data_IF_781925317654
#
_entry.id   IF_781925317654
#
_cell.length_a   1.000
_cell.length_b   1.000
_cell.length_c   1.000
_cell.angle_alpha   90.00
_cell.angle_beta   90.00
_cell.angle_gamma   90.00
#
_symmetry.space_group_name_H-M   'P 1'
#
loop_
_entity.id
_entity.type
_entity.pdbx_description
1 polymer ?
#
# COMPACT_ATOMS: atom_id res chain seq x y z
N UNK A 1 33.82 39.43 -0.02
CA UNK A 1 33.39 39.63 1.20
C UNK A 1 31.76 40.16 0.48
N UNK A 2 31.53 41.32 0.20
CA UNK A 2 29.76 41.69 0.22
C UNK A 2 28.72 40.50 -0.44
N UNK A 3 29.30 40.18 -1.61
CA UNK A 3 28.39 38.88 -2.79
C UNK A 3 28.55 37.60 -1.68
N UNK A 4 29.38 37.45 -1.04
CA UNK A 4 29.41 36.26 -0.17
C UNK A 4 28.19 36.11 0.93
N UNK A 5 28.58 37.07 1.20
CA UNK A 5 27.53 37.30 2.40
C UNK A 5 26.01 37.16 2.00
N UNK A 6 25.35 37.62 0.93
CA UNK A 6 24.32 37.85 0.35
C UNK A 6 23.53 36.49 -0.05
N UNK A 7 25.10 35.27 -0.49
CA UNK A 7 24.68 34.24 -0.56
C UNK A 7 24.27 32.93 0.66
N UNK A 8 25.03 33.68 1.54
CA UNK A 8 24.63 33.07 3.31
C UNK A 8 23.32 33.29 3.53
N UNK A 9 22.81 34.72 3.25
CA UNK A 9 21.56 35.18 3.77
C UNK A 9 20.43 34.57 2.93
N UNK A 10 20.36 34.46 1.53
CA UNK A 10 19.70 33.80 1.07
C UNK A 10 19.41 32.10 1.50
N UNK A 11 20.52 31.49 1.42
CA UNK A 11 20.22 30.16 1.82
C UNK A 11 19.70 29.82 3.39
N UNK A 12 20.36 30.77 4.84
CA UNK A 12 19.06 31.14 5.56
C UNK A 12 17.72 31.54 5.32
N UNK A 13 17.24 31.48 4.28
CA UNK A 13 15.71 32.43 4.17
C UNK A 13 15.23 31.20 3.32
N UNK A 14 15.09 29.68 3.58
CA UNK A 14 14.90 28.62 2.78
C UNK A 14 13.62 28.01 3.70
N UNK A 15 12.39 28.91 4.29
CA UNK A 15 11.55 28.01 5.00
C UNK A 15 10.95 27.28 4.40
N UNK A 16 10.57 26.36 4.69
CA UNK A 16 9.62 24.98 4.81
C UNK A 16 8.62 25.72 4.33
N UNK A 17 8.91 25.01 2.96
CA UNK A 17 6.70 25.24 2.19
C UNK A 17 6.59 24.33 2.16
N UNK A 18 5.00 24.47 3.18
CA UNK A 18 4.23 23.32 3.35
C UNK A 18 3.55 23.23 2.27
N UNK A 19 3.57 21.89 1.39
CA UNK A 19 2.26 22.18 0.86
C UNK A 19 0.84 21.90 0.91
N UNK A 20 -0.07 22.63 0.08
CA UNK A 20 -1.38 22.81 0.30
C UNK A 20 -1.79 21.43 0.73
N UNK A 21 -2.66 21.85 2.12
CA UNK A 21 -3.60 20.72 2.61
C UNK A 21 -4.06 20.80 1.72
N UNK A 22 -5.16 19.22 1.28
CA UNK A 22 -6.10 19.26 1.03
C UNK A 22 -6.95 19.13 1.60
N UNK A 23 -7.93 19.98 2.06
CA UNK A 23 -9.02 20.24 3.34
C UNK A 23 -10.23 19.68 2.25
N UNK A 24 -10.41 18.25 3.41
CA UNK A 24 -11.75 17.81 2.82
C UNK A 24 -13.03 18.96 3.26
N UNK A 25 -13.56 19.66 1.98
CA UNK A 25 -14.24 20.87 1.49
C UNK A 25 -15.64 20.55 1.63
N UNK A 26 -15.99 21.39 2.74
CA UNK A 26 -17.47 21.11 3.39
C UNK A 26 -18.11 22.01 2.54
N UNK A 27 -17.62 22.67 1.38
CA UNK A 27 -18.54 23.38 0.48
C UNK A 27 -19.02 22.74 -0.94
N UNK A 28 -20.31 22.28 -1.15
CA UNK A 28 -21.13 21.46 -2.08
C UNK A 28 -20.54 21.94 -3.14
N UNK A 29 -20.17 21.08 -4.57
CA UNK A 29 -20.24 21.46 -5.87
C UNK A 29 -21.06 20.56 -6.06
N UNK A 30 -21.91 21.53 -7.01
CA UNK A 30 -22.57 21.19 -8.19
C UNK A 30 -22.54 21.52 -9.79
N UNK A 31 -22.87 20.21 -10.54
CA UNK A 31 -22.77 20.67 -11.89
C UNK A 31 -24.68 20.43 -12.35
N UNK A 32 -25.25 20.65 -13.28
CA UNK A 32 -26.87 21.04 -13.82
C UNK A 32 -27.54 20.70 -12.47
N UNK A 33 -27.60 21.13 -11.75
CA UNK A 33 -28.32 20.71 -10.19
C UNK A 33 -28.01 19.65 -9.26
N UNK A 34 -26.85 19.18 -9.64
CA UNK A 34 -26.92 17.29 -8.84
C UNK A 34 -25.70 17.79 -8.31
N UNK A 35 -25.48 17.36 -6.76
CA UNK A 35 -24.21 17.86 -6.06
C UNK A 35 -23.73 16.03 -6.35
N UNK A 36 -22.28 16.71 -6.73
CA UNK A 36 -21.03 15.92 -7.19
C UNK A 36 -20.73 15.48 -5.52
N UNK A 37 -20.15 13.58 -5.75
CA UNK A 37 -19.35 13.44 -4.83
C UNK A 37 -18.07 13.04 -4.97
N UNK A 38 -17.11 13.38 -4.17
CA UNK A 38 -15.83 13.37 -3.98
C UNK A 38 -15.07 14.83 -4.20
N UNK A 39 -15.97 15.74 -4.97
CA UNK A 39 -14.88 16.80 -5.94
C UNK A 39 -13.63 17.06 -5.90
N UNK A 40 -13.30 17.33 -4.30
CA UNK A 40 -12.08 17.63 -4.27
C UNK A 40 -11.37 16.20 -4.04
N UNK A 41 -11.28 14.95 -4.10
CA UNK A 41 -10.52 13.95 -4.20
C UNK A 41 -9.38 14.39 -4.86
N UNK A 42 -9.33 14.91 -5.54
CA UNK A 42 -8.60 15.29 -6.65
C UNK A 42 -8.35 13.97 -7.84
N UNK A 43 -7.60 14.22 -8.91
CA UNK A 43 -7.79 13.22 -9.77
C UNK A 43 -6.95 12.41 -10.16
N UNK A 44 -6.76 10.73 -10.11
CA UNK A 44 -5.82 9.97 -10.67
C UNK A 44 -5.44 9.76 -11.64
N UNK A 45 -4.29 9.16 -11.87
CA UNK A 45 -3.65 8.89 -12.80
C UNK A 45 -2.67 7.55 -12.95
N UNK A 46 -2.38 7.02 -12.49
CA UNK A 46 -2.37 5.15 -11.77
C UNK A 46 -2.24 4.59 -10.57
N UNK A 47 -3.78 4.45 -10.47
CA UNK A 47 -4.22 4.07 -9.27
C UNK A 47 -3.92 2.98 -8.45
N UNK A 48 -3.77 2.47 -8.19
CA UNK A 48 -3.84 0.97 -7.42
C UNK A 48 -4.70 1.05 -5.87
N UNK A 49 -5.86 0.04 -6.25
CA UNK A 49 -6.86 -0.04 -5.55
C UNK A 49 -6.34 -0.93 -4.21
N UNK A 50 -6.80 -0.99 -2.89
CA UNK A 50 -7.32 -1.96 -1.77
C UNK A 50 -8.45 -1.63 -1.10
N UNK A 51 -8.57 -3.03 -0.87
CA UNK A 51 -9.85 -2.75 0.52
C UNK A 51 -9.06 -2.62 2.03
N UNK A 52 -9.88 -2.06 3.00
CA UNK A 52 -9.28 -1.67 4.07
C UNK A 52 -10.51 -1.58 5.19
N UNK A 53 -10.66 -2.21 5.84
CA UNK A 53 -11.72 -1.05 6.91
C UNK A 53 -10.96 -0.64 8.34
N UNK A 54 -10.98 1.08 7.74
CA UNK A 54 -10.01 2.17 8.05
C UNK A 54 -10.33 2.61 9.44
N UNK A 55 -11.72 3.01 9.36
CA UNK A 55 -12.74 2.94 10.98
C UNK A 55 -13.52 2.17 11.44
N UNK A 56 -12.78 0.56 11.54
CA UNK A 56 -13.19 -0.60 12.49
C UNK A 56 -14.78 -0.71 12.24
N UNK A 57 -15.69 -0.50 11.17
CA UNK A 57 -17.01 -0.30 11.23
C UNK A 57 -17.01 -2.10 10.94
N UNK A 58 -16.54 -2.72 10.60
CA UNK A 58 -16.81 -4.19 9.59
C UNK A 58 -17.30 -3.54 8.25
N UNK A 59 -17.06 -2.85 7.83
CA UNK A 59 -17.10 -2.44 6.42
C UNK A 59 -15.97 -2.40 5.49
N UNK A 60 -15.53 -2.96 4.13
CA UNK A 60 -14.42 -2.36 3.76
C UNK A 60 -14.30 -1.36 3.04
N UNK A 61 -13.87 -0.34 3.20
CA UNK A 61 -13.29 1.08 2.78
C UNK A 61 -11.88 0.91 1.42
N UNK A 62 -12.32 1.97 1.41
CA UNK A 62 -11.15 2.12 -0.18
C UNK A 62 -9.80 2.74 -0.07
N UNK A 63 -8.80 1.85 -0.50
CA UNK A 63 -7.51 2.92 0.08
C UNK A 63 -7.04 2.52 -1.75
N UNK A 64 -6.54 3.69 -2.10
CA UNK A 64 -5.73 4.20 -3.41
C UNK A 64 -4.91 4.50 -3.39
N UNK A 65 -3.84 4.23 -3.91
CA UNK A 65 -2.50 4.51 -3.93
C UNK A 65 -2.46 5.29 -5.52
N UNK A 66 -2.41 6.31 -5.88
CA UNK A 66 -1.77 6.79 -7.05
C UNK A 66 -0.20 6.86 -7.07
N UNK A 67 0.51 5.42 -7.76
CA UNK A 67 2.13 5.64 -7.74
C UNK A 67 2.73 7.17 -8.89
N UNK A 68 1.68 7.39 -9.81
CA UNK A 68 2.26 8.59 -10.71
C UNK A 68 2.91 10.09 -9.56
N UNK A 69 2.03 9.93 -8.51
CA UNK A 69 2.57 10.91 -7.33
C UNK A 69 3.09 10.79 -5.99
N UNK A 70 3.25 9.31 -6.04
CA UNK A 70 3.34 8.34 -4.60
C UNK A 70 2.18 9.36 -3.47
N UNK A 71 1.23 8.78 -3.56
CA UNK A 71 0.22 9.93 -2.94
C UNK A 71 -0.95 8.85 -2.84
N UNK A 72 -1.80 8.43 -1.58
CA UNK A 72 -2.91 7.41 -1.34
C UNK A 72 -4.05 8.43 -1.34
N UNK A 73 -5.22 7.93 -0.92
CA UNK A 73 -6.27 8.63 -0.82
C UNK A 73 -7.11 7.19 -0.07
N UNK A 74 -8.28 7.53 0.53
CA UNK A 74 -8.96 6.74 1.66
C UNK A 74 -10.52 7.44 0.96
N UNK A 75 -11.16 6.26 0.82
CA UNK A 75 -12.66 6.63 0.94
C UNK A 75 -13.97 5.54 1.80
N UNK A 76 -14.05 5.96 2.51
CA UNK A 76 -15.09 5.70 3.78
C UNK A 76 -16.69 5.25 2.88
N UNK A 77 -16.77 3.64 3.28
CA UNK A 77 -17.82 3.04 3.03
C UNK A 77 -19.32 3.20 3.66
N UNK A 78 -20.16 4.70 3.16
CA UNK A 78 -21.62 5.29 3.67
C UNK A 78 -22.26 4.24 3.11
N UNK A 79 -22.47 3.07 2.18
CA UNK A 79 -23.28 2.20 1.71
C UNK A 79 -24.07 1.71 3.02
N UNK A 80 -25.76 2.39 2.84
CA UNK A 80 -26.88 2.06 3.50
C UNK A 80 -28.07 0.85 3.05
N UNK A 81 -27.27 0.76 1.78
CA UNK A 81 -28.91 0.01 0.62
C UNK A 81 -28.17 -0.65 -0.25
N UNK A 82 -28.57 -0.83 -1.19
CA UNK A 82 -27.49 -1.85 -2.45
C UNK A 82 -26.62 -0.55 -3.18
N UNK A 83 -26.53 0.58 -3.24
CA UNK A 83 -26.04 1.42 -3.91
C UNK A 83 -24.77 1.65 -3.02
N UNK A 84 -23.80 1.32 -3.56
CA UNK A 84 -22.29 1.70 -2.97
C UNK A 84 -21.88 2.98 -2.74
N UNK A 85 -21.95 3.79 -1.36
CA UNK A 85 -21.30 4.77 -1.43
C UNK A 85 -20.12 4.97 -0.77
N UNK A 86 -19.42 5.72 -1.36
CA UNK A 86 -17.62 5.98 -1.04
C UNK A 86 -17.30 7.21 -0.68
N UNK A 87 -17.09 7.45 0.17
CA UNK A 87 -16.62 9.09 0.44
C UNK A 87 -15.13 9.35 0.95
N UNK A 88 -14.48 10.13 0.37
CA UNK A 88 -13.37 10.63 0.80
C UNK A 88 -12.81 11.71 1.75
N UNK A 89 -12.05 10.64 2.40
CA UNK A 89 -11.31 11.21 3.72
C UNK A 89 -10.31 11.62 3.90
N UNK A 90 -9.26 12.79 4.59
CA UNK A 90 -8.37 12.72 4.70
C UNK A 90 -8.18 12.86 6.47
N UNK A 91 -8.56 12.35 7.05
CA UNK A 91 -8.49 12.25 8.30
C UNK A 91 -7.68 10.80 9.00
N UNK A 92 -7.58 10.03 8.26
CA UNK A 92 -6.69 8.68 8.23
C UNK A 92 -5.17 8.91 7.94
N UNK A 93 -4.55 9.75 6.89
CA UNK A 93 -3.19 10.41 6.68
C UNK A 93 -2.39 10.33 7.65
N UNK A 94 -2.11 10.67 9.05
CA UNK A 94 -1.43 10.73 9.97
C UNK A 94 -0.87 9.47 10.41
N UNK A 95 -1.71 8.38 9.99
CA UNK A 95 -1.35 6.75 10.97
C UNK A 95 -0.75 5.75 9.81
N UNK A 96 -0.63 6.38 8.15
CA UNK A 96 0.25 5.56 7.17
C UNK A 96 1.67 5.93 7.17
N UNK A 97 2.45 5.01 6.99
CA UNK A 97 3.75 5.41 6.36
C UNK A 97 4.09 6.36 5.22
N UNK A 98 5.18 6.77 4.84
CA UNK A 98 6.00 7.14 3.44
C UNK A 98 5.63 5.94 2.79
N UNK A 99 4.73 5.95 1.58
CA UNK A 99 4.44 4.49 0.69
C UNK A 99 5.05 5.10 -0.29
N UNK A 100 5.59 4.38 -1.31
CA UNK A 100 6.78 4.40 -2.68
C UNK A 100 6.25 3.58 -3.71
N UNK A 101 6.32 3.58 -4.80
CA UNK A 101 5.93 3.22 -6.08
C UNK A 101 5.15 2.26 -6.41
N UNK A 102 4.25 1.35 -5.24
CA UNK A 102 3.69 1.01 -5.11
C UNK A 102 2.50 0.77 -4.14
N UNK A 103 1.36 0.33 -3.88
CA UNK A 103 1.68 0.37 -2.10
C UNK A 103 -0.13 -0.81 -2.15
N UNK A 104 -0.15 -1.58 -1.34
CA UNK A 104 -1.40 -2.60 -0.96
C UNK A 104 -1.76 -2.98 0.14
N UNK A 105 -2.98 -3.04 0.09
CA UNK A 105 -3.30 -3.34 1.69
C UNK A 105 -3.90 -4.94 1.96
N UNK A 106 -3.24 -5.77 2.82
CA UNK A 106 -3.63 -7.30 3.18
C UNK A 106 -3.86 -7.65 3.93
N UNK A 107 -4.31 -8.45 4.98
CA UNK A 107 -4.44 -9.09 5.94
C UNK A 107 -3.62 -10.55 5.90
N UNK A 108 -2.22 -10.41 6.37
CA UNK A 108 -1.31 -11.66 6.01
C UNK A 108 -1.34 -12.32 7.00
N UNK A 109 -1.64 -11.98 8.09
CA UNK A 109 -1.09 -12.49 9.78
C UNK A 109 -3.07 -12.96 10.20
N UNK A 110 -4.21 -13.09 9.36
CA UNK A 110 -5.29 -13.30 9.60
C UNK A 110 -5.83 -12.74 11.25
N UNK A 111 -5.29 -11.87 11.18
CA UNK A 111 -6.38 -10.96 12.28
C UNK A 111 -7.21 -10.32 12.26
N UNK A 112 -8.14 -10.07 10.79
CA UNK A 112 -9.19 -9.46 10.27
C UNK A 112 -8.33 -8.02 9.91
N UNK A 113 -7.61 -7.50 10.03
CA UNK A 113 -6.97 -6.16 9.84
C UNK A 113 -6.10 -6.31 8.69
N UNK A 114 -5.99 -5.23 7.64
CA UNK A 114 -5.19 -5.33 6.36
C UNK A 114 -4.05 -4.33 6.93
N UNK A 115 -2.87 -4.93 6.36
CA UNK A 115 -1.89 -4.57 6.64
C UNK A 115 -1.04 -4.02 5.23
N UNK A 116 -0.30 -3.24 5.45
CA UNK A 116 0.29 -2.80 4.10
C UNK A 116 2.06 -2.95 3.77
N UNK A 117 1.41 -3.63 1.96
CA UNK A 117 2.85 -3.98 1.49
C UNK A 117 3.26 -2.70 0.68
N UNK A 118 4.36 -2.41 0.67
CA UNK A 118 4.87 -1.48 -0.42
C UNK A 118 6.07 -2.11 -0.81
N UNK A 119 6.78 -1.01 -1.54
CA UNK A 119 7.98 -1.37 -2.22
C UNK A 119 9.06 -0.61 -1.25
N UNK A 120 10.14 -1.53 -1.16
CA UNK A 120 11.52 -0.98 -0.47
C UNK A 120 12.76 -1.72 -1.12
N UNK A 121 13.54 -0.85 -1.74
CA UNK A 121 14.96 -1.56 -2.54
C UNK A 121 14.81 -2.74 -2.81
N UNK A 122 14.23 -2.69 -3.61
CA UNK A 122 14.30 -3.83 -4.42
C UNK A 122 13.31 -5.44 -4.28
N UNK A 123 12.50 -4.67 -3.10
CA UNK A 123 12.10 -5.63 -2.60
C UNK A 123 10.60 -5.25 -1.53
N UNK A 124 9.61 -6.08 -1.30
CA UNK A 124 8.77 -5.16 -0.22
C UNK A 124 8.46 -5.10 1.57
N UNK A 125 8.86 -3.96 2.24
CA UNK A 125 8.53 -3.71 3.14
C UNK A 125 7.03 -4.10 3.53
N UNK A 126 7.08 -4.30 5.11
CA UNK A 126 5.41 -4.87 5.55
C UNK A 126 5.07 -4.23 6.61
N UNK A 127 4.24 -3.42 7.08
CA UNK A 127 4.03 -2.85 8.10
C UNK A 127 2.83 -3.52 8.18
N UNK A 128 2.68 -4.08 9.35
CA UNK A 128 1.73 -4.17 10.33
C UNK A 128 0.95 -3.75 10.97
N UNK A 129 -0.80 -3.49 10.51
CA UNK A 129 -1.66 -3.11 11.67
C UNK A 129 -1.97 -3.61 12.96
N UNK A 130 -1.86 -2.12 13.97
CA UNK A 130 -2.06 -2.85 15.05
C UNK A 130 -3.26 -2.01 15.57
N UNK A 131 -4.38 -2.28 16.19
CA UNK A 131 -5.50 -2.04 17.02
C UNK A 131 -5.02 -1.43 18.24
N UNK A 132 -5.41 -0.21 18.83
CA UNK A 132 -5.18 0.03 19.97
C UNK A 132 -6.67 0.74 20.55
N UNK A 133 -7.73 -0.16 20.64
CA UNK A 133 -8.78 0.19 21.30
C UNK A 133 -9.54 1.38 20.69
N UNK A 134 -9.48 0.53 19.34
CA UNK A 134 -10.32 0.83 18.52
C UNK A 134 -9.58 2.33 17.36
N UNK A 135 -8.49 2.29 17.81
CA UNK A 135 -7.28 3.48 16.83
C UNK A 135 -5.80 2.56 16.08
N UNK A 136 -6.43 2.59 14.88
CA UNK A 136 -5.61 1.76 13.84
C UNK A 136 -3.90 2.42 13.86
N UNK A 137 -3.40 2.07 14.07
CA UNK A 137 -2.15 2.77 13.10
C UNK A 137 -1.12 1.41 12.68
N UNK A 138 0.11 1.88 12.06
CA UNK A 138 1.04 0.88 10.94
C UNK A 138 2.60 0.93 11.82
N UNK A 139 2.98 -0.30 12.08
CA UNK A 139 4.24 -0.24 12.72
C UNK A 139 5.09 -1.54 11.72
N UNK A 140 6.70 -0.95 11.33
CA UNK A 140 7.31 -2.03 10.64
C UNK A 140 7.16 -3.24 11.06
N UNK A 141 6.64 -4.38 10.32
CA UNK A 141 7.32 -5.64 10.43
C UNK A 141 8.60 -5.81 9.84
N UNK A 142 8.38 -5.90 8.74
CA UNK A 142 9.36 -6.56 7.83
C UNK A 142 9.80 -5.11 6.69
N UNK A 143 11.26 -4.94 6.65
CA UNK A 143 12.03 -4.07 5.66
C UNK A 143 12.10 -4.63 4.31
N UNK A 144 12.29 -6.00 4.35
CA UNK A 144 12.11 -6.60 2.94
C UNK A 144 11.75 -8.03 3.35
N UNK A 145 10.78 -8.51 2.57
CA UNK A 145 10.35 -10.22 3.03
C UNK A 145 11.55 -10.71 1.59
N UNK A 146 11.68 -11.85 2.23
CA UNK A 146 12.94 -13.06 2.14
C UNK A 146 12.29 -14.16 1.66
N UNK A 147 12.71 -15.19 0.82
CA UNK A 147 12.49 -16.38 0.98
C UNK A 147 13.70 -17.19 1.34
N UNK A 148 13.92 -18.43 1.69
CA UNK A 148 15.29 -19.13 2.05
C UNK A 148 15.63 -20.11 1.29
N UNK A 149 17.17 -20.12 0.87
CA UNK A 149 17.55 -20.82 0.06
C UNK A 149 18.89 -21.36 -0.05
N UNK A 150 19.57 -22.13 1.29
CA UNK A 150 21.10 -21.88 2.23
C UNK A 150 20.72 -21.09 2.56
N UNK A 151 20.27 -19.59 2.22
CA UNK A 151 20.49 -18.25 3.08
C UNK A 151 18.76 -17.83 3.14
N UNK A 152 18.79 -16.46 3.68
CA UNK A 152 17.70 -15.69 3.16
C UNK A 152 18.27 -14.45 2.30
N UNK A 153 17.13 -14.75 1.07
CA UNK A 153 17.10 -13.93 -0.18
C UNK A 153 15.69 -12.79 -0.09
N UNK A 154 16.22 -11.38 -0.36
CA UNK A 154 15.12 -11.03 -0.39
C UNK A 154 14.33 -11.11 -1.42
N UNK A 155 12.87 -11.09 -1.61
CA UNK A 155 11.97 -11.48 -2.89
C UNK A 155 12.12 -10.35 -3.69
N UNK A 156 12.48 -10.15 -4.93
CA UNK A 156 12.83 -9.32 -6.08
C UNK A 156 11.11 -8.72 -6.32
N UNK A 157 11.27 -7.69 -6.31
CA UNK A 157 9.88 -6.64 -6.71
C UNK A 157 10.43 -5.59 -7.27
N UNK A 158 9.66 -5.36 -8.18
CA UNK A 158 9.94 -4.20 -9.52
C UNK A 158 9.34 -3.34 -8.86
N UNK A 159 10.31 -2.13 -9.25
CA UNK A 159 9.42 -0.83 -8.56
C UNK A 159 7.92 -0.45 -9.80
N UNK A 160 8.36 -0.98 -10.72
CA UNK A 160 7.44 -0.84 -12.08
C UNK A 160 6.23 -1.49 -11.74
N UNK A 161 6.20 -2.72 -11.83
CA UNK A 161 5.12 -3.82 -11.60
C UNK A 161 4.93 -4.77 -10.32
N UNK A 162 3.76 -4.87 -10.43
CA UNK A 162 2.88 -4.67 -8.87
C UNK A 162 3.09 -5.96 -8.47
N UNK A 163 3.64 -6.49 -7.84
CA UNK A 163 3.46 -8.04 -7.70
C UNK A 163 2.31 -8.31 -6.74
N UNK A 164 1.61 -9.93 -6.73
CA UNK A 164 0.30 -9.95 -6.41
C UNK A 164 0.96 -10.76 -4.67
N UNK A 165 -0.10 -10.62 -4.05
CA UNK A 165 -0.19 -10.89 -2.52
C UNK A 165 -1.57 -11.91 -2.64
N UNK A 166 -1.61 -12.96 -2.68
CA UNK A 166 -2.44 -13.91 -2.59
C UNK A 166 -2.40 -14.99 -2.28
N UNK A 167 -3.44 -16.13 -1.48
CA UNK A 167 -3.30 -17.13 -1.11
C UNK A 167 -3.79 -17.88 -2.68
N UNK A 168 -2.37 -18.21 -3.16
CA UNK A 168 -1.98 -19.43 -4.60
C UNK A 168 -3.27 -20.70 -4.47
N UNK A 169 -2.43 -21.24 -3.49
CA UNK A 169 -2.75 -22.97 -3.00
C UNK A 169 -3.72 -23.19 -2.29
N UNK A 170 -4.66 -22.32 -1.88
CA UNK A 170 -6.01 -21.84 -0.72
C UNK A 170 -5.69 -22.56 0.52
N UNK A 171 -4.32 -22.72 1.05
CA UNK A 171 -3.93 -22.81 2.72
C UNK A 171 -4.25 -22.00 3.82
N UNK A 172 -4.56 -21.02 3.09
CA UNK A 172 -5.14 -19.91 4.23
C UNK A 172 -3.70 -18.90 4.60
N UNK A 173 -2.52 -18.65 3.51
CA UNK A 173 -1.86 -18.02 4.11
C UNK A 173 -1.41 -17.40 2.65
N UNK A 174 -0.85 -16.15 2.86
CA UNK A 174 -0.09 -15.11 1.99
C UNK A 174 1.05 -15.59 1.07
N UNK A 175 0.79 -16.00 -0.26
CA UNK A 175 2.07 -15.96 -1.03
C UNK A 175 2.68 -14.90 -1.74
N UNK A 176 3.55 -14.84 -2.14
CA UNK A 176 3.75 -13.82 -3.71
C UNK A 176 4.05 -14.66 -4.91
N UNK A 177 3.57 -13.86 -5.83
CA UNK A 177 3.95 -14.02 -7.35
C UNK A 177 4.38 -12.45 -7.65
N UNK A 178 5.63 -12.59 -8.14
CA UNK A 178 6.32 -11.24 -8.63
C UNK A 178 7.48 -11.46 -9.83
N UNK A 179 7.48 -11.12 -10.83
CA UNK A 179 8.78 -11.20 -11.74
C UNK A 179 9.85 -11.25 -11.39
N UNK A 180 10.59 -11.92 -12.15
CA UNK A 180 12.76 -12.08 -11.66
C UNK A 180 12.78 -10.86 -12.51
N UNK A 181 13.80 -10.41 -11.67
CA UNK A 181 15.20 -9.36 -12.06
C UNK A 181 15.46 -9.24 -13.28
N UNK A 182 14.95 -9.99 -14.38
CA UNK A 182 15.10 -9.94 -15.62
C UNK A 182 13.67 -9.20 -16.35
N UNK A 183 12.58 -9.59 -15.74
CA UNK A 183 11.12 -9.25 -15.94
C UNK A 183 10.25 -10.39 -16.71
N UNK A 184 11.64 -11.10 -17.16
CA UNK A 184 10.98 -11.96 -18.30
C UNK A 184 10.24 -13.28 -17.70
N UNK A 185 9.74 -13.66 -16.46
CA UNK A 185 8.96 -14.91 -15.94
C UNK A 185 8.60 -14.72 -14.42
N UNK A 186 7.13 -15.08 -14.40
CA UNK A 186 7.08 -14.81 -13.47
C UNK A 186 6.90 -16.01 -12.20
N UNK A 187 7.76 -15.53 -10.77
CA UNK A 187 8.09 -16.89 -9.78
C UNK A 187 6.97 -16.72 -8.97
N UNK A 188 7.01 -18.18 -8.40
CA UNK A 188 5.98 -18.05 -7.16
C UNK A 188 6.61 -18.37 -6.19
N UNK A 189 6.63 -18.21 -5.01
CA UNK A 189 6.77 -17.80 -3.42
C UNK A 189 5.93 -18.23 -2.59
N UNK A 190 6.15 -19.81 -2.29
CA UNK A 190 4.56 -20.45 -1.41
C UNK A 190 5.36 -19.44 0.22
N UNK A 191 4.37 -19.18 0.67
CA UNK A 191 4.22 -18.92 2.08
C UNK A 191 3.84 -20.03 3.04
N UNK A 192 4.95 -20.57 4.23
CA UNK A 192 5.01 -21.65 4.55
C UNK A 192 4.20 -21.56 5.85
N UNK A 193 3.92 -21.44 6.17
CA UNK A 193 3.80 -20.12 7.59
C UNK A 193 2.38 -21.23 8.43
N UNK A 194 1.28 -21.78 7.58
CA UNK A 194 0.20 -23.04 7.81
C UNK A 194 1.10 -24.41 8.14
N UNK A 195 1.92 -24.53 7.00
CA UNK A 195 2.81 -26.00 6.91
C UNK A 195 3.52 -25.90 8.06
N UNK A 196 4.12 -24.71 8.48
CA UNK A 196 4.97 -24.88 9.79
C UNK A 196 4.63 -24.91 11.45
N UNK A 197 3.72 -23.84 11.49
CA UNK A 197 3.24 -23.12 12.42
C UNK A 197 1.70 -23.71 12.59
N UNK A 198 0.70 -24.21 11.66
CA UNK A 198 -0.28 -23.98 11.59
C UNK A 198 -1.22 -22.58 11.95
N UNK A 199 -0.64 -21.46 11.47
CA UNK A 199 -1.18 -20.38 11.96
C UNK A 199 -0.32 -19.42 10.83
N UNK A 200 -1.03 -18.71 10.21
CA UNK A 200 -0.76 -17.48 8.69
C UNK A 200 0.08 -16.30 9.67
N UNK A 201 0.54 -15.95 10.57
CA UNK A 201 0.83 -15.18 11.08
C UNK A 201 2.23 -14.46 10.99
N UNK A 202 3.17 -15.27 10.20
CA UNK A 202 4.37 -15.49 9.38
C UNK A 202 4.82 -14.54 8.47
N UNK A 203 5.73 -14.86 7.88
CA UNK A 203 6.37 -14.11 6.14
C UNK A 203 7.44 -14.91 6.21
N UNK A 204 7.06 -16.48 5.90
CA UNK A 204 8.53 -17.00 5.39
C UNK A 204 8.21 -18.08 4.55
N UNK A 205 9.14 -17.60 3.35
CA UNK A 205 8.39 -18.47 1.99
C UNK A 205 9.64 -19.18 1.42
N UNK A 206 9.25 -19.60 0.59
CA UNK A 206 10.27 -21.08 -0.13
C UNK A 206 9.48 -20.79 -2.00
N UNK A 207 10.89 -20.69 -2.24
CA UNK A 207 10.62 -20.29 -4.11
C UNK A 207 10.37 -21.54 -4.79
N UNK A 208 9.16 -21.96 -5.21
CA UNK A 208 8.46 -23.16 -5.33
C UNK A 208 8.49 -22.95 -6.95
N UNK A 209 8.43 -22.21 -7.88
CA UNK A 209 8.53 -21.94 -9.32
C UNK A 209 8.81 -20.91 -9.90
N UNK A 210 9.78 -20.94 -10.78
CA UNK A 210 10.93 -19.76 -11.12
C UNK A 210 9.76 -19.27 -12.71
N UNK A 211 9.39 -20.10 -13.35
CA UNK A 211 7.91 -19.77 -14.35
C UNK A 211 6.73 -20.08 -14.15
N UNK A 212 6.06 -19.85 -13.02
CA UNK A 212 4.61 -19.76 -12.54
C UNK A 212 3.91 -19.62 -13.86
N UNK A 213 2.88 -20.24 -14.45
CA UNK A 213 1.96 -20.55 -15.12
C UNK A 213 2.84 -20.59 -16.58
N UNK A 214 4.07 -20.73 -16.33
CA UNK A 214 4.42 -20.96 -18.18
C UNK A 214 4.09 -19.58 -18.77
N UNK A 215 4.47 -18.62 -18.38
CA UNK A 215 4.09 -17.03 -18.97
C UNK A 215 5.58 -16.59 -19.14
N UNK A 216 5.89 -15.93 -20.29
CA UNK A 216 7.24 -15.31 -20.62
C UNK A 216 6.95 -13.95 -21.52
N UNK A 217 7.26 -12.63 -20.73
CA UNK A 217 7.54 -11.44 -21.27
C UNK A 217 8.79 -11.06 -21.77
N UNK A 218 8.00 -10.65 -23.72
CA UNK A 218 9.28 -10.79 -24.25
C UNK A 218 8.78 -9.63 -25.62
#
# INVERSE_FOLDING_TARGET
MKKQLIVIFILLLSGNIFSQYVLNNTIPFTSDGITLLNPSCGGFNAPQFSYIDINLDGKQDIFVFDRAGNKFSVFINETTGTEPKFVFTNIYDPIFPTLKDWAMMRDYNCDGLQDIFTYYSGSTAVYKAINDGGVLSFELEKEQISYVNDFEIPIYTSRSDIPDFTDVNNDGDIDVLSFGVTGTTMRYFENTSIESFWECDSLQFDLIDYCWGEINEG
#
